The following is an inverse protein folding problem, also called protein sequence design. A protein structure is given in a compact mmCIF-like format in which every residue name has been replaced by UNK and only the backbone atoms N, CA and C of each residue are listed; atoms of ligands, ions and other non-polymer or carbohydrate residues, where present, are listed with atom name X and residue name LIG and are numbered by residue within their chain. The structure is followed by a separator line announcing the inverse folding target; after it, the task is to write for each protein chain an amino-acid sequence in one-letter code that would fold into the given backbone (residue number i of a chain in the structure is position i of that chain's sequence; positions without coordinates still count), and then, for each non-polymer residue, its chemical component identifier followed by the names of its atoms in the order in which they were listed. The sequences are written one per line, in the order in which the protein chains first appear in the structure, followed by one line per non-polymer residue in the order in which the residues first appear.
data_IF_787120372270
#
_entry.id   IF_787120372270
#
_cell.length_a   1.000
_cell.length_b   1.000
_cell.length_c   1.000
_cell.angle_alpha   90.00
_cell.angle_beta   90.00
_cell.angle_gamma   90.00
#
_symmetry.space_group_name_H-M   'P 1'
#
loop_
_entity.id
_entity.type
_entity.pdbx_description
1 polymer ?
#
# COMPACT_ATOMS: atom_id res chain seq x y z
N UNK A 1 16.82 6.48 18.74
CA UNK A 1 16.96 5.56 18.16
C UNK A 1 16.94 5.28 16.29
N UNK A 2 18.14 5.22 15.48
CA UNK A 2 18.32 4.99 14.19
C UNK A 2 18.53 3.92 13.48
N UNK A 3 17.98 3.06 12.92
CA UNK A 3 17.84 1.27 12.53
C UNK A 3 17.57 1.72 10.32
N UNK A 4 18.13 0.70 10.12
CA UNK A 4 16.66 0.22 9.35
C UNK A 4 16.15 -0.55 9.35
N UNK A 5 14.69 -0.56 7.75
CA UNK A 5 14.21 -0.73 8.19
C UNK A 5 13.86 -2.40 7.82
N UNK A 6 12.72 -3.28 8.18
CA UNK A 6 12.41 -4.45 8.20
C UNK A 6 12.15 -4.69 6.53
N UNK A 7 12.50 -5.49 5.75
CA UNK A 7 11.91 -5.76 4.56
C UNK A 7 11.24 -7.04 4.37
N UNK A 8 9.96 -6.83 3.97
CA UNK A 8 9.06 -8.61 3.67
C UNK A 8 8.97 -8.28 1.99
N UNK A 9 9.68 -9.25 1.25
CA UNK A 9 9.32 -9.55 0.07
C UNK A 9 7.61 -10.78 -0.20
N UNK A 10 6.64 -9.88 -1.16
CA UNK A 10 5.71 -10.74 -0.75
C UNK A 10 5.27 -11.08 -2.55
N UNK A 11 5.23 -12.37 -3.08
CA UNK A 11 4.69 -12.95 -3.83
C UNK A 11 2.80 -13.06 -3.70
N UNK A 12 2.21 -12.24 -4.81
CA UNK A 12 0.79 -12.36 -4.95
C UNK A 12 -0.07 -11.96 -3.75
N UNK A 13 0.54 -10.37 -3.50
CA UNK A 13 -0.15 -9.93 -2.14
C UNK A 13 -1.41 -9.65 -2.25
N UNK A 14 -2.35 -10.07 -1.09
CA UNK A 14 -3.87 -10.02 -1.63
C UNK A 14 -4.90 -10.46 -2.73
N UNK A 15 -4.31 -11.15 -3.47
CA UNK A 15 -4.34 -12.17 -4.67
C UNK A 15 -4.14 -11.25 -5.65
N UNK A 16 -3.35 -10.55 -5.54
CA UNK A 16 -2.81 -9.73 -6.91
C UNK A 16 -1.67 -10.67 -7.65
N UNK A 17 -0.68 -9.63 -8.13
CA UNK A 17 -0.06 -10.29 -9.54
C UNK A 17 1.68 -9.99 -9.08
N UNK A 18 2.42 -10.73 -8.68
CA UNK A 18 4.03 -10.64 -9.15
C UNK A 18 4.40 -9.90 -7.88
N UNK A 19 5.48 -9.01 -7.82
CA UNK A 19 6.46 -8.90 -6.50
C UNK A 19 6.16 -7.49 -5.67
N UNK A 20 5.58 -7.68 -4.23
CA UNK A 20 5.58 -6.07 -3.31
C UNK A 20 6.64 -6.62 -2.19
N UNK A 21 7.19 -4.96 -2.27
CA UNK A 21 8.40 -5.00 -1.42
C UNK A 21 7.77 -3.99 0.27
N UNK A 22 7.18 -4.77 1.09
CA UNK A 22 7.13 -3.82 1.93
C UNK A 22 7.94 -3.84 3.25
N UNK A 23 8.73 -2.26 3.19
CA UNK A 23 9.85 -1.86 3.69
C UNK A 23 9.23 -1.46 4.98
N UNK A 24 9.02 -2.39 6.61
CA UNK A 24 8.40 -1.25 7.19
C UNK A 24 8.71 -0.52 7.98
N UNK A 25 8.46 0.54 8.24
CA UNK A 25 9.23 1.73 8.84
C UNK A 25 9.21 1.95 10.66
N UNK A 26 8.42 1.10 10.79
CA UNK A 26 7.70 0.90 12.43
C UNK A 26 7.31 -0.70 12.81
N UNK A 27 7.32 -1.81 13.89
CA UNK A 27 6.83 -2.39 13.09
C UNK A 27 5.18 -2.65 13.90
N UNK A 28 4.57 -3.72 13.83
CA UNK A 28 3.13 -3.43 14.66
C UNK A 28 3.43 -3.03 16.11
N UNK A 29 4.06 -3.61 16.44
CA UNK A 29 4.14 -3.86 18.19
C UNK A 29 4.34 -2.09 18.74
N UNK A 30 5.06 -1.49 17.74
CA UNK A 30 5.74 0.07 17.96
C UNK A 30 4.48 0.82 17.55
N UNK A 31 2.94 0.73 17.21
CA UNK A 31 1.88 1.09 16.88
C UNK A 31 0.78 0.88 17.74
N UNK A 32 1.62 0.14 19.04
CA UNK A 32 1.19 0.55 20.21
C UNK A 32 -0.35 0.36 20.30
N UNK A 33 -0.82 -0.85 19.53
CA UNK A 33 -2.97 -1.12 19.31
C UNK A 33 -3.51 0.18 18.30
N UNK A 34 -2.74 1.30 17.77
CA UNK A 34 -3.18 2.46 16.97
C UNK A 34 -3.19 1.91 15.72
N UNK A 35 -2.35 1.05 14.68
CA UNK A 35 -2.27 0.87 13.14
C UNK A 35 -1.61 -0.77 13.55
N UNK A 36 -1.31 -1.10 12.43
CA UNK A 36 -0.72 -2.81 11.76
C UNK A 36 -0.04 -2.40 11.47
N UNK A 37 -0.23 -1.26 9.77
CA UNK A 37 1.28 -1.21 9.64
C UNK A 37 1.30 0.65 9.05
N UNK A 38 3.00 0.62 8.94
CA UNK A 38 2.96 1.88 8.61
C UNK A 38 4.90 1.62 7.65
N UNK A 39 4.75 1.32 6.30
CA UNK A 39 5.45 1.02 5.44
C UNK A 39 6.00 1.67 4.09
N UNK A 40 7.01 1.78 3.84
CA UNK A 40 7.60 2.11 2.46
C UNK A 40 6.96 1.03 1.61
N UNK A 41 6.20 1.16 0.29
CA UNK A 41 5.44 -0.23 -0.21
C UNK A 41 6.29 0.31 -1.76
N UNK A 42 6.92 -0.96 -2.04
CA UNK A 42 7.21 -1.07 -3.53
C UNK A 42 6.36 -2.06 -4.50
N UNK A 43 5.97 -1.22 -5.03
CA UNK A 43 5.41 -2.65 -6.42
C UNK A 43 5.98 -2.33 -7.35
N UNK A 44 6.59 -3.71 -7.53
CA UNK A 44 7.48 -3.67 -8.67
C UNK A 44 6.59 -3.88 -10.10
N UNK A 45 7.80 -3.50 -11.05
CA UNK A 45 6.90 -3.71 -12.46
C UNK A 45 6.02 -5.05 -12.71
N UNK A 46 4.94 -4.45 -13.47
CA UNK A 46 3.57 -5.43 -13.61
C UNK A 46 3.10 -6.08 -12.28
N UNK A 47 3.19 -5.38 -11.11
CA UNK A 47 2.75 -6.22 -10.00
C UNK A 47 1.23 -5.14 -9.23
N UNK A 48 1.00 -5.95 -8.34
CA UNK A 48 -0.13 -5.55 -7.92
C UNK A 48 -0.77 -5.66 -6.37
N UNK A 49 -1.33 -4.85 -6.18
CA UNK A 49 -1.82 -5.56 -4.72
C UNK A 49 -3.09 -5.55 -4.85
N UNK A 50 -3.56 -6.64 -4.69
CA UNK A 50 -5.03 -7.04 -5.16
C UNK A 50 -6.07 -6.34 -4.50
N UNK A 51 -7.34 -6.80 -4.84
CA UNK A 51 -8.32 -6.47 -4.70
C UNK A 51 -8.74 -6.86 -2.57
N UNK A 52 -9.13 -5.71 -1.45
CA UNK A 52 -9.19 -6.63 -0.25
C UNK A 52 -9.79 -5.08 0.36
N UNK A 53 -10.84 -5.82 1.60
CA UNK A 53 -11.46 -4.63 2.14
C UNK A 53 -10.73 -4.63 3.36
N UNK A 54 -11.08 -3.17 4.11
CA UNK A 54 -10.56 -2.74 5.58
C UNK A 54 -11.50 -2.85 6.22
N UNK A 55 -11.42 -3.66 7.09
CA UNK A 55 -12.02 -3.70 8.54
C UNK A 55 -11.88 -2.98 9.81
N UNK A 56 -12.39 -2.32 10.26
CA UNK A 56 -11.76 -1.60 10.70
C UNK A 56 -10.36 -0.75 11.46
N UNK A 57 -10.13 -0.60 10.18
CA UNK A 57 -9.12 0.80 9.75
C UNK A 57 -9.15 1.24 8.56
N UNK A 58 -8.41 2.35 8.64
CA UNK A 58 -8.12 3.40 7.16
C UNK A 58 -6.86 2.85 6.91
N UNK A 59 -6.74 3.31 5.68
CA UNK A 59 -5.50 3.49 4.99
C UNK A 59 -5.14 4.08 4.16
N UNK A 60 -4.24 5.38 4.03
CA UNK A 60 -3.92 6.07 3.10
C UNK A 60 -2.39 5.73 2.69
N UNK A 61 -2.40 5.74 0.92
CA UNK A 61 -1.52 5.38 0.21
C UNK A 61 -1.04 6.98 0.17
N UNK A 62 0.07 7.20 0.11
CA UNK A 62 1.10 8.74 -0.50
C UNK A 62 2.08 8.64 -1.79
N UNK A 63 1.53 8.44 -2.69
CA UNK A 63 2.74 7.91 -3.99
C UNK A 63 4.04 8.72 -4.07
N UNK A 64 5.08 8.16 -3.86
CA UNK A 64 6.30 9.04 -3.78
C UNK A 64 7.21 8.92 -4.96
N UNK A 65 7.11 7.78 -6.01
CA UNK A 65 7.55 7.64 -7.47
C UNK A 65 7.00 6.52 -7.65
N UNK A 66 7.01 6.42 -8.98
CA UNK A 66 6.24 6.37 -10.31
C UNK A 66 4.64 6.39 -10.50
N UNK A 67 3.74 5.52 -11.18
CA UNK A 67 3.13 5.67 -11.89
C UNK A 67 2.11 4.72 -11.75
N UNK A 68 0.71 4.26 -11.09
CA UNK A 68 -0.06 3.40 -10.62
C UNK A 68 -1.54 3.55 -11.05
N UNK A 69 -2.69 2.62 -10.92
CA UNK A 69 -4.00 2.78 -11.03
C UNK A 69 -4.38 2.13 -9.55
N UNK A 70 -5.39 3.19 -9.06
CA UNK A 70 -5.89 3.18 -8.12
C UNK A 70 -7.51 2.43 -8.12
N UNK A 71 -7.58 1.34 -7.46
CA UNK A 71 -8.84 1.20 -7.79
C UNK A 71 -9.70 1.39 -6.42
N UNK A 72 -10.64 2.37 -6.40
CA UNK A 72 -11.18 2.94 -5.47
C UNK A 72 -12.49 1.56 -5.06
N UNK A 73 -13.26 1.93 -4.01
CA UNK A 73 -14.38 1.64 -3.13
C UNK A 73 -15.24 1.33 -4.00
N UNK A 74 -15.69 2.31 -5.19
CA UNK A 74 -16.85 2.45 -5.74
C UNK A 74 -16.56 1.22 -7.70
N UNK A 75 -14.93 0.69 -7.21
CA UNK A 75 -14.47 0.08 -8.37
C UNK A 75 -14.06 1.03 -9.72
N UNK A 76 -13.80 2.12 -9.20
CA UNK A 76 -13.17 3.13 -10.50
C UNK A 76 -11.64 3.02 -10.07
N UNK A 77 -11.32 3.42 -11.96
CA UNK A 77 -9.82 2.93 -11.65
C UNK A 77 -9.21 4.40 -12.09
N UNK A 78 -8.41 4.94 -11.26
CA UNK A 78 -8.14 6.19 -10.91
C UNK A 78 -6.52 6.38 -11.59
N UNK A 79 -5.71 6.93 -12.19
CA UNK A 79 -4.68 6.80 -12.97
C UNK A 79 -4.17 7.74 -11.43
N UNK A 80 -2.81 7.22 -10.87
CA UNK A 80 -2.16 8.23 -9.65
C UNK A 80 -0.34 8.08 -9.54
N UNK A 81 -0.07 9.24 -9.61
CA UNK A 81 1.53 9.44 -9.28
C UNK A 81 2.03 10.22 -8.63
N UNK A 82 3.38 10.86 -8.58
CA UNK A 82 4.08 11.37 -7.44
C UNK A 82 2.77 12.36 -6.34
N UNK A 83 2.27 12.42 -5.01
CA UNK A 83 1.90 13.51 -4.21
C UNK A 83 0.46 13.02 -4.42
N UNK A 84 -0.27 11.89 -4.86
CA UNK A 84 -1.09 11.73 -4.96
C UNK A 84 -1.69 10.77 -3.54
N UNK A 85 -2.87 11.07 -2.95
CA UNK A 85 -3.01 10.50 -1.53
C UNK A 85 -4.34 9.45 -2.09
N UNK A 86 -4.22 8.13 -2.09
CA UNK A 86 -5.06 7.32 -2.29
C UNK A 86 -6.02 6.75 -0.35
N UNK A 87 -6.66 7.34 0.02
CA UNK A 87 -7.48 6.96 0.57
C UNK A 87 -9.06 6.03 0.85
N UNK A 88 -8.80 5.08 1.51
CA UNK A 88 -9.88 4.12 1.61
C UNK A 88 -10.23 3.95 2.97
N UNK A 89 -11.48 4.74 3.79
CA UNK A 89 -12.07 4.18 5.15
C UNK A 89 -12.81 2.85 5.51
N UNK A 90 -13.23 2.89 6.75
CA UNK A 90 -13.20 1.95 7.26
C UNK A 90 -14.65 1.11 6.49
N UNK A 91 -14.30 -0.28 6.28
CA UNK A 91 -15.32 -1.39 5.51
C UNK A 91 -15.15 -1.10 4.26
N UNK A 92 -14.18 -0.21 3.51
CA UNK A 92 -14.16 0.02 2.36
C UNK A 92 -12.91 -0.66 1.61
N UNK A 93 -12.81 -1.54 -0.10
CA UNK A 93 -11.99 -2.43 -0.74
C UNK A 93 -11.53 -1.42 -1.51
N UNK A 94 -9.73 -1.36 -1.66
CA UNK A 94 -9.26 -0.96 -2.65
C UNK A 94 -8.35 -1.76 -3.06
N UNK A 95 -7.61 -1.77 -4.22
CA UNK A 95 -6.71 -2.55 -5.08
C UNK A 95 -5.52 -1.08 -5.49
N UNK A 96 -4.38 -1.42 -5.84
CA UNK A 96 -3.54 -0.68 -6.65
C UNK A 96 -2.24 -1.45 -7.31
N UNK A 97 -2.28 -1.42 -8.73
CA UNK A 97 -2.04 -2.22 -9.74
C UNK A 97 -0.86 -0.92 -10.38
N UNK A 98 0.24 -1.77 -10.70
CA UNK A 98 1.56 -1.14 -11.05
C UNK A 98 1.81 -1.72 -12.82
N UNK A 99 1.09 -1.06 -13.60
CA UNK A 99 1.23 -1.69 -14.75
C UNK A 99 2.26 -0.98 -16.11
N UNK A 100 3.54 -0.11 -15.31
CA UNK A 100 4.63 0.27 -16.38
C UNK A 100 5.65 -0.97 -16.00
N UNK A 101 6.85 -0.32 -16.34
CA UNK A 101 8.40 -1.20 -16.45
C UNK A 101 9.12 -0.56 -15.13
N UNK A 102 8.61 0.32 -14.33
CA UNK A 102 9.56 1.14 -13.64
C UNK A 102 8.60 0.80 -12.17
N UNK A 103 9.28 0.65 -10.76
CA UNK A 103 8.93 0.41 -9.77
C UNK A 103 7.64 1.71 -9.62
N UNK A 104 6.86 1.13 -8.74
CA UNK A 104 5.91 2.25 -7.91
C UNK A 104 6.04 2.24 -6.58
N UNK A 105 6.28 3.78 -6.09
CA UNK A 105 6.85 3.97 -4.74
C UNK A 105 5.45 4.43 -4.01
N UNK A 106 5.62 3.89 -2.42
CA UNK A 106 4.18 4.78 -1.56
C UNK A 106 4.53 4.57 -0.80
N UNK A 107 3.90 5.59 0.26
CA UNK A 107 4.38 4.90 1.75
C UNK A 107 2.60 4.77 2.08
N UNK A 108 2.36 3.66 3.06
CA UNK A 108 1.24 3.17 2.98
C UNK A 108 1.24 3.14 5.14
N UNK A 109 -0.17 3.68 5.24
CA UNK A 109 -0.11 3.48 6.87
C UNK A 109 -1.96 3.17 7.30
N UNK A 110 -1.64 2.24 7.83
CA UNK A 110 -2.91 1.23 8.24
C UNK A 110 -3.26 1.52 10.06
N UNK A 111 -4.06 2.61 10.02
CA UNK A 111 -4.64 3.16 11.38
C UNK A 111 -5.78 2.48 11.88
N UNK A 112 -6.22 2.18 13.23
CA UNK A 112 -7.55 1.84 13.61
C UNK A 112 -8.42 2.91 13.72
N UNK A 113 -9.82 2.61 13.59
CA UNK A 113 -10.86 3.67 14.25
C UNK A 113 -10.80 3.62 15.41
#
# INVERSE_FOLDING_TARGET
MVRKTDVKVVEGLRGGNGTVELHHIVSKEELNGHGTMYAHVIIKPHSSIGLHQHVGNTEPYYIIKGRGVFVDNDGSRIDVGPGDCCIIEVGQSHAMENNTDEDLEMIALVYNE
#
